data_IF_931822858805
#
_entry.id   IF_931822858805
#
_cell.length_a   1.000
_cell.length_b   1.000
_cell.length_c   1.000
_cell.angle_alpha   90.00
_cell.angle_beta   90.00
_cell.angle_gamma   90.00
#
_symmetry.space_group_name_H-M   'P 1'
#
loop_
_entity.id
_entity.type
_entity.pdbx_description
1 polymer ?
#
# COMPACT_ATOMS: atom_id res chain seq x y z
N UNK A 1 -2.62 -11.74 12.07
CA UNK A 1 -1.22 -11.06 10.91
C UNK A 1 -1.57 -9.49 11.35
N UNK A 2 -0.03 -9.37 11.02
CA UNK A 2 0.83 -7.89 11.06
C UNK A 2 0.69 -6.81 9.88
N UNK A 3 0.38 -5.63 10.06
CA UNK A 3 0.50 -4.92 8.77
C UNK A 3 0.92 -3.36 8.81
N UNK A 4 2.04 -3.12 8.17
CA UNK A 4 2.65 -1.64 8.16
C UNK A 4 1.28 -0.56 7.75
N UNK A 5 1.33 0.52 8.34
CA UNK A 5 0.40 1.12 7.23
C UNK A 5 1.16 2.55 7.17
N UNK A 6 1.93 3.28 5.88
CA UNK A 6 2.72 4.35 5.84
C UNK A 6 2.07 5.54 4.87
N UNK A 7 1.86 6.41 6.02
CA UNK A 7 1.50 7.70 4.81
C UNK A 7 2.16 8.11 4.55
N UNK A 8 2.49 8.62 3.45
CA UNK A 8 3.62 9.47 2.43
C UNK A 8 2.79 10.91 2.26
N UNK A 9 3.27 12.13 2.77
CA UNK A 9 2.94 13.17 2.87
C UNK A 9 3.45 14.23 3.52
N UNK A 10 4.33 15.49 2.73
CA UNK A 10 5.42 16.75 3.24
C UNK A 10 4.13 17.21 4.47
N UNK A 11 3.08 17.35 4.17
CA UNK A 11 2.05 18.16 4.95
C UNK A 11 1.51 17.25 6.16
N UNK A 12 0.90 15.92 5.98
CA UNK A 12 1.06 15.43 6.88
C UNK A 12 2.13 15.31 8.07
N UNK A 13 3.53 14.91 7.37
CA UNK A 13 5.03 15.16 8.03
C UNK A 13 4.94 16.13 9.08
N UNK A 14 4.78 17.14 8.62
CA UNK A 14 4.95 18.65 9.13
C UNK A 14 3.71 18.92 9.94
N UNK A 15 2.93 18.04 10.04
CA UNK A 15 1.83 18.24 10.87
C UNK A 15 0.90 19.23 11.04
N UNK A 16 1.06 19.59 9.58
CA UNK A 16 0.08 20.74 8.70
C UNK A 16 -1.42 20.42 8.78
N UNK A 17 -1.98 19.26 8.50
CA UNK A 17 -2.68 18.59 8.62
C UNK A 17 -3.63 16.92 8.85
N UNK A 18 -4.58 16.72 9.44
CA UNK A 18 -4.82 15.12 9.93
C UNK A 18 -4.32 14.36 8.51
N UNK A 19 -3.54 13.24 8.87
CA UNK A 19 -3.98 11.97 8.09
C UNK A 19 -5.01 11.31 8.11
N UNK A 20 -5.61 11.31 7.25
CA UNK A 20 -7.11 10.43 6.82
C UNK A 20 -7.23 9.78 5.95
N UNK A 21 -6.06 9.48 5.39
CA UNK A 21 -6.04 7.99 4.51
C UNK A 21 -5.42 6.90 4.82
N UNK A 22 -4.38 6.74 5.82
CA UNK A 22 -4.03 5.83 7.00
C UNK A 22 -4.70 5.23 7.21
N UNK A 23 -5.43 6.32 8.33
CA UNK A 23 -6.71 5.18 9.53
C UNK A 23 -7.80 4.50 8.57
N UNK A 24 -8.32 5.08 7.28
CA UNK A 24 -9.11 4.50 5.92
C UNK A 24 -8.43 3.15 5.73
N UNK A 25 -7.12 3.34 5.89
CA UNK A 25 -6.60 1.58 5.05
C UNK A 25 -6.97 0.68 6.46
N UNK A 26 -6.71 1.23 7.87
CA UNK A 26 -7.00 0.22 8.89
C UNK A 26 -8.31 0.08 8.69
N UNK A 27 -9.70 1.04 8.97
CA UNK A 27 -10.88 0.07 8.72
C UNK A 27 -11.31 -0.49 7.77
N UNK A 28 -10.50 -0.12 6.01
CA UNK A 28 -11.06 -0.99 5.33
C UNK A 28 -10.38 -2.23 5.16
N UNK A 29 -8.58 -2.75 5.76
CA UNK A 29 -8.40 -3.95 6.05
C UNK A 29 -9.14 -4.69 7.14
N UNK A 30 -9.59 -4.06 8.15
CA UNK A 30 -10.30 -4.65 9.05
C UNK A 30 -11.10 -5.46 8.37
N UNK A 31 -12.21 -4.53 7.79
CA UNK A 31 -13.30 -5.70 7.17
C UNK A 31 -13.32 -6.73 6.42
N UNK A 32 -12.03 -6.57 6.24
CA UNK A 32 -11.74 -7.37 4.72
C UNK A 32 -10.76 -8.94 5.32
N UNK A 33 -10.14 -8.60 6.60
CA UNK A 33 -9.28 -9.90 7.23
C UNK A 33 -9.78 -10.14 8.54
N UNK A 34 -10.47 -9.35 8.92
CA UNK A 34 -11.18 -9.43 10.72
C UNK A 34 -10.77 -9.15 11.62
N UNK A 35 -11.02 -9.13 12.71
CA UNK A 35 -10.52 -8.36 13.98
C UNK A 35 -9.16 -8.76 14.51
N UNK A 36 -8.58 -9.46 13.90
CA UNK A 36 -7.17 -9.81 14.86
C UNK A 36 -5.88 -9.36 13.99
N UNK A 37 -5.85 -8.70 13.18
CA UNK A 37 -5.10 -7.79 12.51
C UNK A 37 -4.69 -6.48 13.21
N UNK A 38 -3.18 -6.56 13.09
CA UNK A 38 -2.16 -5.94 14.52
C UNK A 38 -1.60 -4.45 13.61
N UNK A 39 -1.45 -3.04 13.85
CA UNK A 39 -1.37 -2.61 12.81
C UNK A 39 0.15 -1.51 13.65
N UNK A 40 0.94 -1.47 12.69
CA UNK A 40 2.55 -0.53 12.53
C UNK A 40 1.82 0.05 11.53
N UNK A 41 2.33 1.84 12.22
CA UNK A 41 1.86 3.12 11.51
C UNK A 41 3.03 4.24 11.50
N UNK A 42 3.31 4.72 10.45
CA UNK A 42 3.84 5.62 10.07
C UNK A 42 3.66 6.95 9.12
N UNK A 43 4.35 7.91 9.48
CA UNK A 43 4.16 9.31 8.59
C UNK A 43 5.23 9.49 8.20
N UNK A 44 5.59 9.88 6.74
CA UNK A 44 7.18 10.32 6.13
C UNK A 44 6.96 11.21 4.80
N UNK A 45 7.51 12.30 5.31
CA UNK A 45 7.60 13.05 4.06
C UNK A 45 8.25 12.45 2.69
N UNK A 46 7.55 12.96 1.62
CA UNK A 46 7.64 12.55 0.05
C UNK A 46 9.21 12.64 -0.09
N UNK A 47 10.02 11.55 0.19
CA UNK A 47 11.52 11.29 0.45
C UNK A 47 11.80 10.00 0.06
N UNK A 48 12.27 9.62 -1.05
CA UNK A 48 12.67 8.27 -1.56
C UNK A 48 13.68 7.66 -0.52
N UNK A 49 13.90 8.23 0.27
CA UNK A 49 15.44 7.51 1.15
C UNK A 49 14.60 7.24 2.69
N UNK A 50 13.83 8.12 3.30
CA UNK A 50 12.75 8.34 4.33
C UNK A 50 11.79 6.77 3.63
N UNK A 51 11.00 7.30 2.77
CA UNK A 51 10.25 5.69 2.32
C UNK A 51 10.74 4.46 2.29
N UNK A 52 11.66 4.41 1.66
CA UNK A 52 12.33 2.99 1.46
C UNK A 52 13.12 3.09 2.57
N UNK A 53 13.54 3.58 3.55
CA UNK A 53 14.16 3.25 5.05
C UNK A 53 12.56 2.70 5.63
N UNK A 54 11.61 3.13 5.52
CA UNK A 54 10.46 3.18 6.47
C UNK A 54 9.97 1.20 6.04
N UNK A 55 9.81 1.28 4.50
CA UNK A 55 9.44 -0.35 3.97
C UNK A 55 10.17 -1.67 4.36
N UNK A 56 11.75 -1.12 4.29
CA UNK A 56 12.58 -1.88 4.60
C UNK A 56 12.39 -2.12 6.21
N UNK A 57 11.80 -1.00 7.21
CA UNK A 57 11.69 -1.52 8.56
C UNK A 57 10.37 -2.19 8.60
N UNK A 58 9.63 -1.79 8.29
CA UNK A 58 8.21 -2.53 7.89
C UNK A 58 8.06 -3.88 7.89
N UNK A 59 9.19 -4.63 6.74
CA UNK A 59 9.34 -5.54 6.06
C UNK A 59 10.20 -6.13 7.10
N UNK A 60 11.44 -6.11 7.14
CA UNK A 60 12.81 -6.66 7.63
C UNK A 60 13.09 -6.54 8.76
N UNK A 61 12.64 -5.69 9.53
CA UNK A 61 12.84 -5.13 10.88
C UNK A 61 11.41 -5.58 12.03
N UNK A 62 10.09 -5.34 11.42
CA UNK A 62 9.50 -5.38 12.13
C UNK A 62 8.51 -6.60 11.79
N UNK A 63 8.75 -6.89 10.64
CA UNK A 63 8.12 -8.96 9.85
C UNK A 63 6.91 -8.32 9.88
N UNK A 64 6.41 -7.42 9.25
CA UNK A 64 5.21 -7.17 8.66
C UNK A 64 4.62 -8.09 7.41
N UNK A 65 3.45 -9.01 7.45
CA UNK A 65 2.75 -9.83 6.38
C UNK A 65 3.03 -8.81 5.27
N UNK A 66 1.91 -7.94 5.57
CA UNK A 66 1.64 -6.70 4.28
C UNK A 66 2.20 -4.80 4.82
N UNK A 67 2.75 -4.37 4.19
CA UNK A 67 2.81 -3.03 3.70
C UNK A 67 1.80 -2.47 2.98
N UNK A 68 0.91 -1.31 3.43
CA UNK A 68 0.07 -0.53 2.66
C UNK A 68 0.79 0.89 2.52
N UNK A 69 1.17 1.91 1.34
CA UNK A 69 1.37 2.83 1.64
C UNK A 69 0.03 3.61 1.30
N UNK A 70 0.01 5.01 1.61
CA UNK A 70 -0.78 6.09 0.67
C UNK A 70 -0.28 7.39 0.64
N UNK A 71 -0.34 8.10 -0.84
CA UNK A 71 0.19 8.90 -0.86
C UNK A 71 1.36 9.14 -1.98
N UNK A 72 1.66 10.02 -2.42
CA UNK A 72 3.04 10.39 -3.25
C UNK A 72 2.99 9.23 -4.59
N UNK A 73 1.76 8.82 -5.18
CA UNK A 73 1.97 8.28 -6.23
C UNK A 73 1.48 9.01 -7.99
N UNK A 74 1.24 10.20 -7.90
CA UNK A 74 0.72 10.87 -9.16
C UNK A 74 2.11 10.94 -9.75
N UNK A 75 2.23 12.20 -10.65
CA UNK A 75 2.97 12.91 -11.70
C UNK A 75 4.22 14.07 -11.21
N UNK A 76 3.46 14.53 -9.98
CA UNK A 76 4.15 15.64 -9.25
C UNK A 76 5.24 15.39 -9.19
N UNK A 77 6.18 16.51 -9.11
CA UNK A 77 7.59 16.35 -8.99
C UNK A 77 7.81 15.89 -7.46
N UNK A 78 7.29 15.72 -6.56
CA UNK A 78 7.18 15.20 -4.96
C UNK A 78 6.80 13.50 -5.06
N UNK A 79 6.14 13.12 -6.48
CA UNK A 79 5.14 11.80 -5.74
C UNK A 79 6.24 11.00 -6.27
N UNK A 80 7.01 10.41 -5.13
CA UNK A 80 8.23 9.29 -5.39
C UNK A 80 8.19 8.24 -4.66
N UNK A 81 6.62 7.89 -4.42
CA UNK A 81 6.06 7.10 -3.72
C UNK A 81 6.55 5.37 -4.61
N UNK A 82 5.93 5.53 -6.23
CA UNK A 82 6.73 4.13 -7.02
C UNK A 82 8.13 3.88 -6.81
N UNK A 83 9.11 5.16 -6.88
CA UNK A 83 10.43 4.73 -6.94
C UNK A 83 11.02 4.49 -5.78
N UNK A 84 10.85 4.71 -4.47
CA UNK A 84 10.80 4.35 -3.31
C UNK A 84 10.51 2.81 -3.21
N UNK A 85 9.71 2.78 -4.01
CA UNK A 85 9.38 1.13 -3.32
C UNK A 85 9.33 0.08 -4.34
N UNK A 86 9.71 0.36 -5.64
CA UNK A 86 10.41 -0.55 -6.70
C UNK A 86 12.03 -0.68 -5.93
N UNK A 87 12.44 0.28 -5.78
CA UNK A 87 13.67 0.55 -5.02
C UNK A 87 14.22 -0.53 -3.64
N UNK A 88 13.04 -1.17 -2.82
CA UNK A 88 12.94 -2.06 -2.03
C UNK A 88 12.08 -3.93 -2.19
N UNK A 89 11.46 -3.59 -3.27
CA UNK A 89 10.83 -4.46 -3.93
C UNK A 89 11.92 -5.42 -4.56
N UNK A 90 11.65 -6.96 -4.43
CA UNK A 90 12.64 -8.11 -4.85
C UNK A 90 11.58 -9.15 -6.10
N UNK A 91 10.23 -8.49 -5.96
CA UNK A 91 9.20 -9.07 -7.23
C UNK A 91 8.48 -8.05 -7.19
N UNK A 92 8.25 -7.90 -8.53
CA UNK A 92 7.04 -6.93 -8.64
C UNK A 92 5.69 -7.32 -9.23
N UNK A 93 4.68 -7.07 -8.87
CA UNK A 93 3.42 -7.34 -9.17
C UNK A 93 2.44 -6.63 -10.00
N UNK A 94 3.06 -6.39 -10.90
CA UNK A 94 2.40 -4.65 -11.75
C UNK A 94 0.74 -4.98 -12.00
N UNK A 95 -0.03 -6.13 -11.75
CA UNK A 95 -1.40 -6.11 -12.30
C UNK A 95 -2.14 -5.57 -10.66
N UNK A 96 -1.51 -5.03 -9.93
CA UNK A 96 -2.06 -4.80 -8.52
C UNK A 96 -2.47 -3.06 -9.57
N UNK A 97 -1.51 -2.66 -9.86
CA UNK A 97 -1.92 -1.30 -10.09
C UNK A 97 -2.39 -1.46 -11.38
N UNK A 98 -2.65 -1.87 -12.46
CA UNK A 98 -2.72 -2.40 -13.45
C UNK A 98 -4.24 -2.33 -13.07
N UNK A 99 -4.73 -3.15 -12.32
CA UNK A 99 -6.35 -3.57 -12.01
C UNK A 99 -6.84 -1.75 -11.17
N UNK A 100 -5.97 -1.56 -10.14
CA UNK A 100 -7.07 -0.07 -10.20
C UNK A 100 -6.82 1.03 -10.70
N UNK A 101 -6.17 1.15 -12.00
CA UNK A 101 -6.21 2.22 -13.06
C UNK A 101 -6.90 1.89 -13.76
N UNK A 102 -7.46 0.80 -13.95
CA UNK A 102 -8.61 0.04 -14.96
C UNK A 102 -9.38 0.30 -14.24
N UNK A 103 -10.05 -0.16 -13.31
CA UNK A 103 -11.25 -0.37 -12.59
C UNK A 103 -11.76 1.25 -12.10
N UNK A 104 -10.50 2.13 -11.48
CA UNK A 104 -10.83 3.24 -11.31
C UNK A 104 -11.14 4.13 -11.80
N UNK A 105 -10.83 3.75 -13.48
CA UNK A 105 -11.09 5.31 -14.61
C UNK A 105 -12.60 4.93 -14.97
N UNK A 106 -13.17 3.87 -14.60
CA UNK A 106 -14.89 3.76 -14.97
C UNK A 106 -15.22 5.12 -13.86
N UNK A 107 -14.73 5.78 -12.87
CA UNK A 107 -15.82 6.79 -12.07
C UNK A 107 -14.29 8.09 -12.01
N UNK A 108 -13.44 7.91 -11.58
CA UNK A 108 -11.91 8.94 -11.78
C UNK A 108 -11.56 8.83 -13.32
N UNK A 109 -11.69 9.76 -14.38
CA UNK A 109 -11.00 9.92 -15.83
C UNK A 109 -9.48 9.95 -15.24
N UNK A 110 -9.15 10.95 -14.24
CA UNK A 110 -7.89 10.60 -14.23
C UNK A 110 -6.83 9.76 -13.10
N UNK A 111 -8.07 8.38 -12.83
CA UNK A 111 -7.13 7.36 -12.35
C UNK A 111 -6.20 6.91 -13.11
N UNK A 112 -5.69 6.84 -14.65
CA UNK A 112 -4.81 6.65 -15.46
C UNK A 112 -3.49 7.20 -15.15
N UNK A 113 -3.62 8.62 -14.78
CA UNK A 113 -2.45 8.99 -13.89
C UNK A 113 -1.46 8.62 -12.78
N UNK A 114 -2.48 7.56 -12.38
CA UNK A 114 -1.45 7.12 -10.79
C UNK A 114 -0.65 6.27 -11.49
N UNK A 115 0.29 6.01 -10.51
CA UNK A 115 1.61 5.65 -10.80
C UNK A 115 1.70 3.99 -9.52
N UNK A 116 1.10 4.23 -8.74
CA UNK A 116 0.47 3.02 -8.03
C UNK A 116 1.25 1.66 -8.46
N UNK A 117 1.66 1.47 -7.53
CA UNK A 117 2.56 -0.72 -7.54
C UNK A 117 2.29 -1.73 -6.75
N UNK A 118 2.90 -2.33 -6.74
CA UNK A 118 2.93 -3.51 -5.64
C UNK A 118 3.68 -4.53 -5.89
N UNK A 119 4.40 -5.16 -4.87
CA UNK A 119 5.19 -6.06 -5.22
C UNK A 119 5.69 -6.72 -3.90
N UNK A 120 7.00 -7.83 -3.58
CA UNK A 120 7.35 -8.38 -2.49
C UNK A 120 8.33 -8.18 -2.45
N UNK A 121 8.89 -8.03 -1.26
CA UNK A 121 10.13 -8.34 -0.56
C UNK A 121 10.07 -9.04 0.85
N UNK A 122 10.78 -10.11 0.35
CA UNK A 122 10.93 -11.49 1.50
C UNK A 122 9.71 -11.96 1.11
N UNK A 123 8.99 -12.00 2.47
CA UNK A 123 7.41 -12.70 2.89
C UNK A 123 6.54 -11.31 3.18
N UNK A 124 6.91 -10.13 2.78
CA UNK A 124 6.17 -9.16 2.69
C UNK A 124 5.41 -8.44 1.72
N UNK A 125 4.35 -8.16 1.38
CA UNK A 125 3.43 -7.79 0.55
C UNK A 125 3.17 -6.09 0.71
N UNK A 126 3.96 -5.46 -0.60
CA UNK A 126 3.79 -4.02 -0.24
C UNK A 126 3.08 -3.70 -1.49
N UNK A 127 1.90 -2.62 -1.02
CA UNK A 127 1.30 -2.17 -2.03
C UNK A 127 0.98 -0.65 -1.67
N UNK A 128 1.34 0.22 -3.01
CA UNK A 128 0.70 1.39 -2.51
C UNK A 128 -0.48 2.02 -3.03
N UNK A 129 -1.02 2.80 -2.52
CA UNK A 129 -2.70 3.31 -2.47
C UNK A 129 -2.35 4.90 -3.11
N UNK A 130 -3.35 5.36 -3.31
CA UNK A 130 -3.76 6.97 -3.78
C UNK A 130 -3.62 7.70 -2.24
N UNK A 131 -3.43 9.03 -2.39
CA UNK A 131 -3.67 9.65 -1.31
C UNK A 131 -5.02 10.55 -0.74
N UNK A 132 -6.40 10.04 -1.26
CA UNK A 132 -7.60 10.17 -1.27
C UNK A 132 -7.98 9.08 -0.07
N UNK A 133 -8.72 9.25 0.50
CA UNK A 133 -9.77 8.03 1.57
C UNK A 133 -10.42 7.55 0.52
N UNK A 134 -11.29 7.86 -0.36
CA UNK A 134 -12.55 7.41 -0.72
C UNK A 134 -11.46 6.38 -1.96
N UNK A 135 -10.40 7.10 -2.59
CA UNK A 135 -9.69 6.31 -3.25
C UNK A 135 -9.06 4.98 -2.86
N UNK A 136 -8.56 5.24 -1.48
CA UNK A 136 -8.16 4.31 -1.13
C UNK A 136 -8.82 3.05 -0.64
N UNK A 137 -10.59 2.87 -0.22
CA UNK A 137 -11.27 2.26 -0.11
C UNK A 137 -11.54 1.47 -1.62
N UNK A 138 -11.69 2.21 -2.17
CA UNK A 138 -12.23 1.66 -3.54
C UNK A 138 -11.04 1.07 -4.28
N UNK A 139 -9.77 1.14 -3.95
CA UNK A 139 -9.08 0.49 -4.64
C UNK A 139 -8.63 -1.00 -3.45
N UNK A 140 -8.76 -0.96 -2.68
CA UNK A 140 -8.66 -1.84 -1.39
C UNK A 140 -9.70 -2.91 -1.86
N UNK A 141 -10.74 -2.16 -1.87
CA UNK A 141 -11.88 -3.12 -2.58
C UNK A 141 -12.05 -4.02 -3.46
N UNK A 142 -10.79 -3.58 -4.58
CA UNK A 142 -10.86 -3.90 -5.80
C UNK A 142 -9.75 -5.09 -6.12
N UNK A 143 -8.77 -4.97 -4.74
CA UNK A 143 -7.63 -5.72 -4.45
C UNK A 143 -7.62 -6.49 -3.43
N UNK A 144 -8.98 -6.86 -2.78
CA UNK A 144 -8.97 -7.50 -1.70
C UNK A 144 -9.31 -9.17 -1.95
N UNK A 145 -9.60 -9.88 -3.61
CA UNK A 145 -9.35 -11.06 -3.19
C UNK A 145 -7.35 -11.55 -3.71
N UNK A 146 -7.40 -10.85 -4.56
CA UNK A 146 -5.69 -10.69 -4.79
C UNK A 146 -4.86 -10.01 -3.37
N UNK A 147 -5.08 -9.86 -2.29
CA UNK A 147 -4.54 -9.13 -1.49
C UNK A 147 -4.45 -10.80 -0.51
N UNK A 148 -5.43 -11.71 -0.21
CA UNK A 148 -6.18 -12.88 0.54
C UNK A 148 -5.25 -13.79 0.15
N UNK A 149 -4.57 -13.81 -1.25
CA UNK A 149 -4.42 -14.97 -2.14
C UNK A 149 -2.73 -14.96 -2.09
N UNK A 150 -2.60 -13.61 -2.63
CA UNK A 150 -1.24 -13.61 -2.16
C UNK A 150 -0.49 -13.36 -0.59
N UNK A 151 -1.33 -13.49 0.44
CA UNK A 151 -0.49 -13.25 1.66
C UNK A 151 -0.90 -14.69 2.14
N UNK A 152 -1.87 -15.70 1.21
CA UNK A 152 -1.46 -16.98 1.70
C UNK A 152 -0.34 -17.79 0.88
N UNK A 153 0.05 -17.47 -0.15
CA UNK A 153 1.01 -17.97 -0.66
C UNK A 153 2.83 -17.13 -0.58
N UNK A 154 2.49 -16.43 0.28
CA UNK A 154 3.49 -16.00 0.90
C UNK A 154 4.00 -16.28 2.44
N UNK A 155 2.76 -16.66 2.90
CA UNK A 155 3.05 -18.20 4.13
C UNK A 155 2.95 -19.88 3.89
N UNK A 156 3.15 -20.27 2.36
CA UNK A 156 3.27 -21.13 2.31
C UNK A 156 1.81 -22.00 1.82
N UNK A 157 0.96 -21.30 2.32
CA UNK A 157 -0.62 -21.96 2.03
C UNK A 157 -0.88 -22.24 0.64
N UNK A 158 -1.34 -23.34 0.69
CA UNK A 158 -1.99 -23.63 -1.22
C UNK A 158 -3.38 -23.10 -0.54
N UNK A 159 -3.68 -22.46 -1.36
CA UNK A 159 -5.21 -21.79 -1.60
C UNK A 159 -6.25 -22.71 -2.32
N UNK A 160 -5.54 -23.49 -3.15
CA UNK A 160 -6.82 -24.21 -4.03
C UNK A 160 -6.14 -26.02 -3.83
N UNK A 161 -5.75 -26.61 -2.81
CA UNK A 161 -5.61 -27.72 -1.75
C UNK A 161 -6.93 -27.70 -1.06
N UNK A 162 -7.82 -27.96 -2.02
CA UNK A 162 -9.25 -28.60 -1.51
C UNK A 162 -9.69 -29.69 -1.79
#
# INVERSE_FOLDING_TARGET
MKIGRLTISDRAAAGIYADRSGPEIENVLREFIGGDAVFESAIVPDEVELISAALRKFADAQKCDMVVTTGGTGISARDVTPEATHAVLEKELPGFGEAMRIQSLARVKTAILSRATAGVRGACLIVNLPGKPSAVRECLEILAPAIREGLAHLRGEDPHEK
#
